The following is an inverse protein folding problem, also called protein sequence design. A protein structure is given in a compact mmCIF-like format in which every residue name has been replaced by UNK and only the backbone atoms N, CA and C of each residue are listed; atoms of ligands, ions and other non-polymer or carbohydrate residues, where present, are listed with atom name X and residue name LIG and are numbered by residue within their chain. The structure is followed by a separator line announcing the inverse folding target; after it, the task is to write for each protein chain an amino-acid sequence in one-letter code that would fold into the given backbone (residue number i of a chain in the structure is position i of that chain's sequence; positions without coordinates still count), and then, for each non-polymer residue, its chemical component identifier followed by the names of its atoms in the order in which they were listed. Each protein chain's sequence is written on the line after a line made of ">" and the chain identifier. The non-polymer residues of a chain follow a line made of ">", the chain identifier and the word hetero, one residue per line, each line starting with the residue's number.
data_IF_955238162148
#
_entry.id   IF_955238162148
#
_cell.length_a   1.000
_cell.length_b   1.000
_cell.length_c   1.000
_cell.angle_alpha   90.00
_cell.angle_beta   90.00
_cell.angle_gamma   90.00
#
_symmetry.space_group_name_H-M   'P 1'
#
loop_
_entity.id
_entity.type
_entity.pdbx_description
1 polymer ?
#
# COMPACT_ATOMS: atom_id res chain seq x y z
N UNK A 1 -2.45 26.34 -10.30
CA UNK A 1 -2.50 25.65 -11.92
C UNK A 1 -3.91 26.18 -13.08
N UNK A 2 -3.53 26.44 -14.30
CA UNK A 2 -5.38 26.84 -14.98
C UNK A 2 -5.99 25.59 -15.33
N UNK A 3 -6.81 26.52 -14.62
CA UNK A 3 -8.63 25.55 -14.81
C UNK A 3 -8.39 23.83 -16.15
N UNK A 4 -8.12 24.61 -17.50
CA UNK A 4 -7.84 23.88 -18.52
C UNK A 4 -6.74 22.40 -18.19
N UNK A 5 -5.49 23.29 -17.82
CA UNK A 5 -4.18 22.31 -17.59
C UNK A 5 -4.54 21.08 -16.38
N UNK A 6 -5.52 21.44 -15.66
CA UNK A 6 -5.85 20.65 -14.58
C UNK A 6 -7.28 19.44 -15.05
N UNK A 7 -7.72 19.96 -15.77
CA UNK A 7 -8.94 19.26 -16.28
C UNK A 7 -8.69 18.08 -17.50
N UNK A 8 -7.69 18.88 -18.01
CA UNK A 8 -6.76 17.91 -18.69
C UNK A 8 -5.74 16.98 -18.24
N UNK A 9 -5.02 17.19 -17.32
CA UNK A 9 -4.52 16.22 -16.05
C UNK A 9 -5.51 15.12 -15.87
N UNK A 10 -6.87 15.73 -15.21
CA UNK A 10 -8.10 14.79 -14.76
C UNK A 10 -8.43 13.52 -15.71
N UNK A 11 -8.39 14.21 -16.62
CA UNK A 11 -9.26 13.59 -17.68
C UNK A 11 -8.46 12.74 -18.32
N UNK A 12 -6.88 12.21 -17.81
CA UNK A 12 -6.18 10.93 -18.26
C UNK A 12 -6.50 9.84 -17.15
N UNK A 13 -7.36 9.92 -16.49
CA UNK A 13 -8.31 9.29 -15.60
C UNK A 13 -9.95 8.80 -16.25
N UNK A 14 -10.15 8.18 -17.12
CA UNK A 14 -11.27 7.85 -18.06
C UNK A 14 -12.68 7.87 -16.86
N UNK A 15 -12.57 7.47 -15.92
CA UNK A 15 -13.90 7.16 -15.05
C UNK A 15 -14.38 7.82 -14.27
N UNK A 16 -13.23 9.36 -13.95
CA UNK A 16 -13.51 10.42 -13.28
C UNK A 16 -14.71 11.26 -14.17
N UNK A 17 -15.80 12.03 -13.47
CA UNK A 17 -16.46 12.86 -14.03
C UNK A 17 -16.41 14.26 -13.46
N UNK A 18 -15.50 14.91 -14.12
CA UNK A 18 -14.94 15.99 -14.19
C UNK A 18 -15.95 17.15 -14.35
N UNK A 19 -16.67 17.95 -13.73
CA UNK A 19 -17.51 19.35 -13.67
C UNK A 19 -17.23 20.71 -13.15
N UNK A 20 -17.27 21.73 -13.73
CA UNK A 20 -17.41 22.67 -12.93
C UNK A 20 -18.65 23.02 -12.06
N UNK A 21 -18.36 23.53 -10.71
CA UNK A 21 -19.27 23.83 -9.94
C UNK A 21 -18.39 25.08 -9.55
N UNK A 22 -19.15 26.08 -9.71
CA UNK A 22 -18.34 28.04 -9.90
C UNK A 22 -17.31 27.98 -9.82
N UNK A 23 -16.17 27.97 -8.81
CA UNK A 23 -14.43 28.76 -8.95
C UNK A 23 -14.08 27.38 -8.60
N UNK A 24 -14.73 26.08 -8.64
CA UNK A 24 -14.18 25.29 -8.28
C UNK A 24 -14.27 23.69 -9.29
N UNK A 25 -13.66 22.76 -9.21
CA UNK A 25 -13.98 21.68 -10.09
C UNK A 25 -14.86 20.45 -9.20
N UNK A 26 -15.45 20.13 -9.49
CA UNK A 26 -16.34 19.09 -8.60
C UNK A 26 -15.94 17.57 -9.36
N UNK A 27 -14.69 16.78 -8.83
CA UNK A 27 -14.28 15.87 -9.41
C UNK A 27 -15.22 14.34 -9.10
N UNK A 28 -16.22 14.04 -9.54
CA UNK A 28 -16.91 12.62 -9.27
C UNK A 28 -16.16 11.20 -9.42
N UNK A 29 -15.96 10.64 -8.20
CA UNK A 29 -15.24 8.92 -8.53
C UNK A 29 -16.71 8.27 -8.02
N UNK A 30 -17.26 7.56 -9.29
CA UNK A 30 -18.34 6.81 -9.26
C UNK A 30 -17.96 5.93 -8.64
N UNK A 31 -17.02 4.74 -8.50
CA UNK A 31 -16.84 3.78 -7.68
C UNK A 31 -17.33 3.82 -5.91
N UNK A 32 -16.80 4.96 -5.42
CA UNK A 32 -17.22 5.31 -4.21
C UNK A 32 -18.24 6.00 -3.88
N UNK A 33 -18.71 6.30 -4.86
CA UNK A 33 -20.23 7.12 -4.67
C UNK A 33 -19.86 8.69 -4.12
N UNK A 34 -18.35 9.51 -4.20
CA UNK A 34 -18.29 10.42 -3.21
C UNK A 34 -17.55 11.80 -4.83
N UNK A 35 -17.28 12.65 -4.34
CA UNK A 35 -16.70 13.86 -5.22
C UNK A 35 -15.74 14.75 -4.16
N UNK A 36 -14.19 14.60 -5.10
CA UNK A 36 -13.38 15.41 -4.55
C UNK A 36 -14.01 17.02 -5.24
N UNK A 37 -13.68 18.15 -4.53
CA UNK A 37 -13.90 19.48 -4.75
C UNK A 37 -12.28 20.58 -4.83
N UNK A 38 -12.07 20.55 -5.73
CA UNK A 38 -10.75 21.24 -6.31
C UNK A 38 -10.92 22.57 -6.75
N UNK A 39 -10.34 23.71 -6.07
CA UNK A 39 -9.78 24.63 -6.44
C UNK A 39 -8.87 24.55 -7.27
N UNK A 40 -8.50 25.38 -8.87
CA UNK A 40 -7.53 24.99 -9.66
C UNK A 40 -6.39 25.80 -9.14
N UNK A 41 -6.62 27.25 -8.39
CA UNK A 41 -5.92 28.03 -8.24
C UNK A 41 -4.87 27.35 -6.64
N UNK A 42 -5.34 26.10 -6.15
CA UNK A 42 -4.88 25.40 -4.83
C UNK A 42 -4.28 24.21 -5.07
N UNK A 43 -4.22 23.79 -6.71
CA UNK A 43 -3.27 22.82 -7.01
C UNK A 43 -2.18 23.67 -7.98
N UNK A 44 -0.92 23.31 -7.35
CA UNK A 44 0.46 23.95 -7.73
C UNK A 44 0.77 22.52 -8.79
N UNK A 45 0.67 21.75 -8.37
CA UNK A 45 1.37 20.65 -9.34
C UNK A 45 0.40 19.45 -9.31
N UNK A 46 0.08 18.84 -10.63
CA UNK A 46 -0.37 17.40 -11.38
C UNK A 46 0.82 16.51 -11.70
N UNK A 47 0.95 15.70 -11.37
CA UNK A 47 1.78 14.45 -12.08
C UNK A 47 0.90 13.28 -11.93
N UNK A 48 1.46 12.63 -13.71
CA UNK A 48 0.75 11.31 -13.73
C UNK A 48 1.87 10.78 -12.96
N UNK A 49 1.24 9.47 -12.14
CA UNK A 49 1.88 8.05 -11.29
C UNK A 49 0.68 7.15 -11.72
N UNK A 50 1.16 5.93 -10.89
CA UNK A 50 0.51 4.38 -10.93
C UNK A 50 0.53 4.22 -9.54
N UNK A 51 -0.85 3.49 -9.16
CA UNK A 51 -1.16 2.50 -8.07
C UNK A 51 -0.64 1.50 -7.58
N UNK A 52 0.18 0.92 -6.68
CA UNK A 52 0.89 -0.13 -6.41
C UNK A 52 -0.01 -1.11 -6.92
N UNK A 53 -0.90 -1.13 -7.96
CA UNK A 53 -1.54 -2.35 -8.85
C UNK A 53 -1.37 -1.64 -10.24
N UNK A 54 -0.57 -0.84 -10.38
CA UNK A 54 -0.30 -0.36 -11.45
C UNK A 54 -1.41 0.65 -12.55
N UNK A 55 -2.26 0.77 -11.93
CA UNK A 55 -3.08 1.58 -12.30
C UNK A 55 -2.82 3.21 -12.94
N UNK A 56 -3.29 3.52 -13.42
CA UNK A 56 -3.13 5.29 -13.71
C UNK A 56 -3.67 5.81 -12.58
N UNK A 57 -2.99 6.77 -12.02
CA UNK A 57 -3.65 7.54 -11.15
C UNK A 57 -2.94 9.39 -11.08
N UNK A 58 -3.20 10.43 -10.73
CA UNK A 58 -2.96 11.61 -10.69
C UNK A 58 -2.57 12.19 -8.96
N UNK A 59 -1.19 12.47 -8.71
CA UNK A 59 -0.73 12.97 -7.92
C UNK A 59 -0.67 14.44 -7.68
N UNK A 60 -1.53 15.06 -6.99
CA UNK A 60 -1.92 16.07 -7.16
C UNK A 60 -1.31 17.38 -5.67
N UNK A 61 0.01 18.28 -5.60
CA UNK A 61 -0.03 18.92 -4.97
C UNK A 61 -1.38 20.13 -3.82
N UNK A 62 -1.76 19.93 -3.44
CA UNK A 62 -3.06 20.88 -2.97
C UNK A 62 -2.07 21.88 -2.08
N UNK A 63 -2.63 22.84 -1.83
CA UNK A 63 -2.58 24.02 -1.29
C UNK A 63 -4.02 24.34 -0.01
N UNK A 64 -3.62 23.82 0.77
CA UNK A 64 -4.89 24.23 1.68
C UNK A 64 -4.02 25.17 2.96
N UNK A 65 -4.87 26.76 2.92
CA UNK A 65 -4.14 27.58 4.07
C UNK A 65 -2.31 27.62 3.97
N UNK A 66 -1.59 27.53 4.57
CA UNK A 66 0.28 27.29 4.47
C UNK A 66 0.52 25.57 4.23
N UNK A 67 -0.36 25.12 3.95
CA UNK A 67 -0.01 23.30 4.23
C UNK A 67 -0.10 23.07 2.47
N UNK A 68 0.89 22.43 2.68
CA UNK A 68 1.08 21.60 1.11
C UNK A 68 0.51 19.94 1.36
N UNK A 69 -0.79 19.72 1.14
CA UNK A 69 -1.55 18.55 0.84
C UNK A 69 -1.16 17.59 -0.10
N UNK A 70 -0.77 16.30 -0.06
CA UNK A 70 -0.66 15.20 -1.29
C UNK A 70 -2.44 14.88 -1.26
N UNK A 71 -2.61 14.85 -2.29
CA UNK A 71 -3.80 14.14 -3.08
C UNK A 71 -4.02 13.19 -3.99
N UNK A 72 -4.14 12.12 -4.02
CA UNK A 72 -3.81 11.26 -5.28
C UNK A 72 -5.11 10.51 -5.45
N UNK A 73 -5.62 11.09 -6.51
CA UNK A 73 -6.78 10.44 -7.41
C UNK A 73 -6.72 9.30 -8.14
N UNK A 74 -7.31 8.31 -8.28
CA UNK A 74 -7.47 6.85 -9.41
C UNK A 74 -8.69 7.03 -10.29
N UNK A 75 -9.12 5.96 -10.84
CA UNK A 75 -10.73 5.96 -11.30
C UNK A 75 -11.57 5.82 -10.61
N UNK A 76 -11.38 5.13 -9.37
CA UNK A 76 -11.69 4.11 -8.76
C UNK A 76 -11.57 4.62 -6.90
N UNK A 77 -10.83 5.28 -6.69
CA UNK A 77 -10.43 5.55 -5.34
C UNK A 77 -9.84 7.17 -5.15
N UNK A 78 -9.68 7.68 -4.14
CA UNK A 78 -9.10 8.56 -3.94
C UNK A 78 -8.46 8.47 -2.96
N UNK A 79 -6.71 8.57 -2.42
CA UNK A 79 -5.76 8.42 -1.77
C UNK A 79 -5.63 10.08 -1.04
N UNK A 80 -5.39 10.32 0.02
CA UNK A 80 -4.86 11.59 0.89
C UNK A 80 -4.15 11.08 2.29
N UNK A 81 -3.37 11.89 2.67
CA UNK A 81 -2.84 12.25 4.12
C UNK A 81 -3.54 12.39 5.13
N UNK A 82 -3.88 11.48 6.10
CA UNK A 82 -4.75 11.53 7.04
C UNK A 82 -4.32 12.70 8.29
N UNK A 83 -4.92 13.91 9.03
CA UNK A 83 -4.83 14.95 9.72
C UNK A 83 -3.97 13.98 10.95
N UNK A 84 -3.00 15.20 11.55
CA UNK A 84 -2.66 14.82 12.94
C UNK A 84 -3.53 14.51 13.98
N UNK A 85 -3.44 13.49 14.47
CA UNK A 85 -3.98 12.95 16.05
C UNK A 85 -4.14 14.43 17.10
N UNK A 86 -3.39 14.96 17.03
CA UNK A 86 -3.03 16.09 17.91
C UNK A 86 -3.68 17.36 17.63
N UNK A 87 -4.25 17.64 16.04
CA UNK A 87 -5.21 18.42 16.03
C UNK A 87 -6.62 18.05 15.92
N UNK A 88 -6.71 16.65 16.40
CA UNK A 88 -8.41 16.41 17.12
C UNK A 88 -8.56 16.02 18.01
N UNK A 89 -7.56 15.79 18.98
CA UNK A 89 -7.82 15.84 20.46
C UNK A 89 -7.70 17.13 21.47
N UNK A 90 -8.66 17.56 21.93
CA UNK A 90 -8.65 18.54 23.09
C UNK A 90 -7.64 18.28 24.71
N UNK A 91 -6.47 17.66 24.29
CA UNK A 91 -5.31 17.01 25.24
C UNK A 91 -4.66 17.57 25.83
N UNK A 92 -4.13 17.62 27.08
CA UNK A 92 -3.21 18.41 27.26
C UNK A 92 -1.64 17.35 27.22
N UNK A 93 -2.17 16.26 26.80
CA UNK A 93 -1.09 15.44 26.79
C UNK A 93 -0.68 14.84 25.42
N UNK A 94 0.26 15.14 24.19
CA UNK A 94 0.08 14.75 23.31
C UNK A 94 0.28 13.36 22.52
N UNK A 95 -0.30 13.09 21.80
CA UNK A 95 -1.31 11.61 21.39
C UNK A 95 -0.63 11.55 20.53
N UNK A 96 0.22 10.53 20.25
CA UNK A 96 1.09 9.96 18.91
C UNK A 96 0.75 8.42 18.56
N UNK A 97 0.36 8.38 17.22
CA UNK A 97 -0.11 6.62 16.89
C UNK A 97 1.11 6.56 15.63
N UNK A 98 2.33 5.39 16.50
CA UNK A 98 3.16 5.44 15.93
C UNK A 98 3.27 4.68 14.45
N UNK A 99 2.08 4.00 14.10
CA UNK A 99 2.10 3.07 13.28
C UNK A 99 0.22 3.85 12.20
N UNK A 100 0.54 5.43 12.63
CA UNK A 100 -0.41 5.48 11.24
C UNK A 100 0.31 5.95 10.24
N UNK A 101 -0.98 5.20 8.71
CA UNK A 101 -0.60 5.39 7.83
C UNK A 101 -0.26 6.95 6.71
N UNK A 102 0.51 7.04 6.42
CA UNK A 102 0.76 8.39 5.67
C UNK A 102 0.23 9.09 4.81
N UNK A 103 -0.90 7.96 4.33
CA UNK A 103 -1.60 8.38 3.12
C UNK A 103 -2.81 6.89 3.23
N UNK A 104 -3.42 7.54 3.15
CA UNK A 104 -5.10 5.92 3.22
C UNK A 104 -5.85 6.60 2.28
N UNK A 105 -6.49 5.22 1.48
CA UNK A 105 -7.59 5.56 0.43
C UNK A 105 -8.88 5.65 0.84
N UNK A 106 -9.78 6.22 0.37
CA UNK A 106 -11.25 5.93 0.54
C UNK A 106 -11.89 4.53 0.82
N UNK A 107 -11.26 3.63 0.30
CA UNK A 107 -11.77 2.28 0.41
C UNK A 107 -11.33 1.81 1.46
N UNK A 108 -10.18 1.86 1.57
CA UNK A 108 -9.05 1.82 2.93
C UNK A 108 -9.86 2.16 4.25
N UNK A 109 -9.68 3.11 4.02
CA UNK A 109 -10.61 4.11 5.33
C UNK A 109 -12.22 3.03 5.31
N UNK A 110 -13.40 3.19 4.92
CA UNK A 110 -14.42 2.22 4.95
C UNK A 110 -14.07 1.06 5.23
N UNK A 111 -13.25 0.19 5.01
CA UNK A 111 -13.06 -1.33 5.28
C UNK A 111 -12.55 -1.19 6.54
N UNK A 112 -11.67 -0.28 6.87
CA UNK A 112 -10.99 -0.50 8.50
C UNK A 112 -12.32 0.01 9.69
N UNK A 113 -12.99 1.05 9.15
CA UNK A 113 -13.94 1.04 9.89
C UNK A 113 -14.75 0.09 10.00
N UNK A 114 -15.23 -0.96 9.10
CA UNK A 114 -15.96 -2.58 9.27
C UNK A 114 -15.52 -3.21 10.12
N UNK A 115 -13.80 -3.60 10.20
CA UNK A 115 -12.77 -4.43 10.53
C UNK A 115 -12.71 -3.66 11.82
N UNK A 116 -12.44 -2.59 12.08
CA UNK A 116 -12.61 -2.15 14.07
C UNK A 116 -14.22 -2.86 14.52
N UNK A 117 -15.17 -2.27 13.64
CA UNK A 117 -16.66 -2.65 14.23
C UNK A 117 -16.82 -4.23 14.33
N UNK A 118 -15.96 -5.30 13.51
CA UNK A 118 -16.30 -6.61 13.69
C UNK A 118 -14.85 -7.30 15.05
N UNK A 119 -13.96 -6.57 15.15
CA UNK A 119 -12.93 -6.24 16.22
C UNK A 119 -13.77 -5.95 17.84
N UNK A 120 -14.30 -5.30 17.94
CA UNK A 120 -15.06 -4.65 19.58
C UNK A 120 -16.38 -5.65 19.31
N UNK A 121 -16.70 -6.96 18.22
CA UNK A 121 -17.59 -7.71 18.69
C UNK A 121 -16.63 -9.15 18.95
N UNK A 122 -15.49 -9.39 19.32
CA UNK A 122 -15.20 -9.99 19.92
C UNK A 122 -14.86 -10.01 21.54
N UNK A 123 -14.37 -11.53 22.02
CA UNK A 123 -14.58 -12.07 23.12
C UNK A 123 -13.78 -11.10 24.30
N UNK A 124 -12.67 -10.36 23.54
CA UNK A 124 -11.41 -9.76 24.46
C UNK A 124 -11.74 -8.40 23.50
N UNK A 125 -11.90 -7.01 24.27
CA UNK A 125 -11.88 -6.02 23.35
C UNK A 125 -10.69 -5.21 24.44
N UNK A 126 -9.76 -4.88 23.26
CA UNK A 126 -8.78 -4.06 23.92
C UNK A 126 -9.07 -2.15 23.32
N UNK A 127 -9.41 -2.14 25.16
CA UNK A 127 -10.36 -0.58 24.67
C UNK A 127 -8.85 0.34 24.37
N UNK A 128 -8.10 0.46 24.65
CA UNK A 128 -6.84 1.15 24.03
C UNK A 128 -6.50 1.46 22.56
N UNK A 129 -6.38 -0.29 22.54
CA UNK A 129 -6.52 -0.29 20.44
C UNK A 129 -7.65 0.38 20.02
N UNK A 130 -8.74 0.31 20.49
CA UNK A 130 -10.35 0.75 19.53
C UNK A 130 -10.10 2.38 20.37
N UNK A 131 -9.74 2.54 21.39
CA UNK A 131 -9.86 4.32 21.47
C UNK A 131 -8.73 4.77 20.27
N UNK A 132 -7.66 4.34 20.23
CA UNK A 132 -6.49 4.80 19.10
C UNK A 132 -6.92 5.11 17.33
N UNK A 133 -7.87 3.88 17.54
CA UNK A 133 -8.08 3.14 16.22
C UNK A 133 -9.69 4.18 15.87
N UNK A 134 -10.48 4.62 16.66
CA UNK A 134 -11.57 6.12 16.67
C UNK A 134 -10.78 6.97 16.47
N UNK A 135 -10.00 7.57 17.27
CA UNK A 135 -8.97 8.89 17.08
C UNK A 135 -8.51 8.74 15.51
N UNK A 136 -7.81 8.18 15.14
CA UNK A 136 -7.10 7.29 13.88
C UNK A 136 -7.86 7.76 12.76
N UNK A 137 -9.60 6.88 12.87
CA UNK A 137 -10.57 6.86 11.81
C UNK A 137 -11.15 8.56 11.59
N UNK A 138 -11.23 9.09 12.78
CA UNK A 138 -11.53 10.54 12.41
C UNK A 138 -10.62 11.11 11.95
N UNK A 139 -9.05 10.88 12.08
CA UNK A 139 -8.07 11.92 11.50
C UNK A 139 -8.61 11.08 9.70
N UNK A 140 -8.83 10.33 9.35
CA UNK A 140 -8.59 9.94 7.97
C UNK A 140 -9.98 10.56 7.54
N UNK A 141 -11.19 10.58 7.81
CA UNK A 141 -12.23 11.38 7.80
C UNK A 141 -12.28 12.75 7.40
N UNK A 142 -11.58 13.24 8.50
CA UNK A 142 -11.48 14.99 8.53
C UNK A 142 -10.20 15.05 7.45
N UNK A 143 -9.59 14.60 7.14
CA UNK A 143 -8.55 15.03 6.10
C UNK A 143 -9.38 14.68 4.52
N UNK A 144 -10.22 13.75 4.46
CA UNK A 144 -11.15 13.53 3.23
C UNK A 144 -12.13 14.47 3.25
N UNK A 145 -12.03 15.17 4.38
CA UNK A 145 -13.37 16.62 4.55
C UNK A 145 -12.59 17.22 3.96
N UNK A 146 -11.53 17.76 3.83
CA UNK A 146 -10.53 19.14 3.91
C UNK A 146 -10.62 18.85 2.00
N UNK A 147 -10.41 17.72 1.31
CA UNK A 147 -10.56 17.97 -0.09
C UNK A 147 -12.14 17.74 -0.59
N UNK A 148 -12.81 18.16 0.31
CA UNK A 148 -14.23 18.05 -0.29
C UNK A 148 -15.20 16.67 -0.22
N UNK A 149 -14.54 15.64 0.10
CA UNK A 149 -15.17 14.74 0.48
C UNK A 149 -16.35 14.32 1.36
N UNK A 150 -17.42 13.50 1.42
CA UNK A 150 -18.29 13.27 2.10
C UNK A 150 -18.62 11.99 2.70
N UNK A 151 -17.49 11.28 3.76
CA UNK A 151 -17.41 10.02 3.71
C UNK A 151 -18.36 9.17 4.90
N UNK A 152 -19.71 9.40 4.44
CA UNK A 152 -21.02 9.64 5.20
C UNK A 152 -21.04 8.07 5.72
N UNK A 153 -20.49 6.94 5.26
CA UNK A 153 -20.76 5.83 5.93
C UNK A 153 -19.69 5.33 6.44
N UNK A 154 -18.32 6.19 6.39
CA UNK A 154 -17.47 5.58 7.56
C UNK A 154 -17.88 6.40 8.95
N UNK A 155 -18.05 7.86 8.54
CA UNK A 155 -18.70 8.60 9.81
C UNK A 155 -19.95 8.21 10.62
N UNK A 156 -20.58 7.23 10.35
CA UNK A 156 -21.58 6.23 10.62
C UNK A 156 -21.17 4.82 11.68
N UNK A 157 -20.38 4.11 11.07
CA UNK A 157 -19.50 3.58 11.56
C UNK A 157 -18.40 3.90 13.17
N UNK A 158 -17.99 5.09 12.70
CA UNK A 158 -17.23 5.79 13.70
C UNK A 158 -18.27 5.83 14.55
N UNK A 159 -19.60 6.60 14.76
CA UNK A 159 -20.79 7.30 15.34
C UNK A 159 -20.82 5.37 16.13
N UNK A 160 -21.01 4.33 15.72
CA UNK A 160 -21.47 3.33 15.72
C UNK A 160 -20.56 3.00 16.92
N UNK A 161 -19.38 3.18 16.76
CA UNK A 161 -17.98 2.25 17.25
C UNK A 161 -18.10 3.30 18.42
N UNK A 162 -17.95 4.78 18.68
CA UNK A 162 -17.91 5.69 19.65
C UNK A 162 -18.96 5.32 20.74
N UNK A 163 -20.24 5.11 20.56
CA UNK A 163 -21.92 4.87 21.35
C UNK A 163 -21.18 3.59 21.93
N UNK A 164 -20.78 2.79 21.41
CA UNK A 164 -20.76 1.55 21.86
C UNK A 164 -19.22 1.48 23.33
N UNK A 165 -18.51 2.51 22.98
CA UNK A 165 -17.20 2.65 23.98
C UNK A 165 -18.03 3.61 25.04
N UNK A 166 -18.65 4.35 24.80
CA UNK A 166 -19.21 5.42 25.60
C UNK A 166 -18.42 6.07 26.66
N UNK A 167 -18.49 6.09 27.64
CA UNK A 167 -17.20 6.61 28.41
C UNK A 167 -16.03 5.50 28.79
N UNK A 168 -15.52 4.46 27.95
CA UNK A 168 -14.36 4.27 28.10
C UNK A 168 -13.58 4.81 26.96
N UNK A 169 -13.43 5.69 26.92
CA UNK A 169 -12.98 6.39 25.96
C UNK A 169 -11.45 6.92 26.63
N UNK A 170 -10.60 6.32 26.20
CA UNK A 170 -9.25 7.06 27.30
C UNK A 170 -8.80 8.06 26.97
N UNK A 171 -8.51 8.17 25.46
CA UNK A 171 -7.47 9.20 24.76
C UNK A 171 -8.38 11.09 24.99
N UNK A 172 -8.83 11.34 25.49
CA UNK A 172 -9.52 12.99 26.21
C UNK A 172 -10.85 12.76 24.99
N UNK A 173 -10.97 14.31 25.42
CA UNK A 173 -12.14 14.52 24.49
C UNK A 173 -11.91 15.41 23.34
N UNK A 174 -12.84 14.84 21.82
CA UNK A 174 -12.53 15.54 20.92
C UNK A 174 -12.70 17.04 20.70
N UNK A 175 -11.81 17.83 20.13
CA UNK A 175 -12.07 18.98 19.66
C UNK A 175 -13.40 19.69 18.81
N UNK A 176 -14.20 20.90 19.42
CA UNK A 176 -15.13 21.19 18.60
C UNK A 176 -14.89 21.36 16.95
N UNK A 177 -16.25 20.61 16.11
CA UNK A 177 -15.60 20.76 14.88
C UNK A 177 -17.13 21.02 13.44
N UNK A 178 -17.77 21.87 13.52
CA UNK A 178 -18.96 21.83 13.01
C UNK A 178 -19.05 21.37 11.92
N UNK A 179 -17.98 20.63 11.05
CA UNK A 179 -18.01 20.22 10.04
C UNK A 179 -17.94 18.85 9.98
N UNK A 180 -17.87 18.13 11.27
CA UNK A 180 -17.64 16.85 11.45
C UNK A 180 -18.95 16.73 12.33
N UNK A 181 -19.51 17.68 13.00
CA UNK A 181 -21.08 17.61 13.39
C UNK A 181 -21.99 17.27 12.39
N UNK A 182 -21.87 18.15 11.34
CA UNK A 182 -22.66 18.28 10.21
C UNK A 182 -22.47 16.77 9.45
N UNK A 183 -21.77 16.12 9.46
CA UNK A 183 -21.46 15.15 8.86
C UNK A 183 -21.68 14.01 9.97
N UNK A 184 -21.67 13.62 10.99
CA UNK A 184 -22.84 12.90 11.49
C UNK A 184 -24.03 13.73 11.57
N UNK A 185 -24.37 14.43 11.84
CA UNK A 185 -25.95 14.66 11.55
C UNK A 185 -26.39 13.78 10.16
N UNK A 186 -25.88 13.69 9.19
CA UNK A 186 -26.11 13.08 7.83
C UNK A 186 -25.87 11.55 8.15
N UNK A 187 -24.38 10.86 8.68
CA UNK A 187 -24.63 9.66 9.01
C UNK A 187 -25.70 8.83 10.16
N UNK A 188 -26.42 9.77 10.71
CA UNK A 188 -27.75 8.96 11.15
C UNK A 188 -28.38 8.44 11.09
N UNK A 189 -28.99 8.84 9.41
CA UNK A 189 -29.68 8.11 8.95
C UNK A 189 -28.95 7.36 8.12
N UNK A 190 -27.83 6.53 8.38
CA UNK A 190 -27.28 5.71 7.62
C UNK A 190 -27.26 4.26 7.99
N UNK A 191 -28.09 3.65 7.56
CA UNK A 191 -28.23 1.58 7.76
C UNK A 191 -26.82 0.97 7.41
N UNK A 192 -25.96 0.93 8.81
CA UNK A 192 -25.01 0.29 8.58
C UNK A 192 -25.30 -1.20 8.38
N UNK A 193 -24.88 -1.93 7.03
CA UNK A 193 -24.51 -3.18 6.47
C UNK A 193 -23.41 -3.71 7.20
N UNK A 194 -23.15 -4.59 7.83
CA UNK A 194 -22.28 -6.02 8.17
C UNK A 194 -21.97 -6.53 6.18
N UNK A 195 -20.55 -6.38 5.94
CA UNK A 195 -21.28 -7.15 4.68
C UNK A 195 -20.53 -8.71 5.73
N UNK A 196 -20.92 -9.64 4.74
CA UNK A 196 -20.94 -11.22 5.29
C UNK A 196 -19.46 -11.25 5.44
N UNK A 197 -19.15 -11.81 6.55
CA UNK A 197 -17.40 -12.25 6.55
C UNK A 197 -17.70 -13.42 5.01
N UNK A 198 -16.37 -13.32 4.27
CA UNK A 198 -16.18 -14.23 3.46
C UNK A 198 -16.17 -15.97 3.82
N UNK A 199 -16.70 -16.71 3.52
CA UNK A 199 -16.44 -18.15 4.10
C UNK A 199 -15.21 -18.20 4.53
N UNK A 200 -14.94 -18.52 5.68
CA UNK A 200 -13.64 -18.93 6.13
C UNK A 200 -13.17 -20.10 5.06
N UNK A 201 -12.25 -20.17 4.34
CA UNK A 201 -11.77 -21.50 3.39
C UNK A 201 -11.03 -22.44 4.10
N UNK A 202 -10.94 -23.48 3.92
CA UNK A 202 -9.94 -24.30 5.24
C UNK A 202 -9.25 -24.32 4.00
N UNK A 203 -7.79 -23.48 3.84
CA UNK A 203 -7.05 -23.23 3.39
C UNK A 203 -5.70 -25.05 2.93
N UNK A 204 -6.48 -25.26 4.42
CA UNK A 204 -5.22 -26.67 5.06
C UNK A 204 -6.17 -27.88 3.99
N UNK A 205 -7.07 -27.73 3.70
CA UNK A 205 -8.04 -28.87 3.34
C UNK A 205 -7.21 -28.52 1.46
N UNK A 206 -7.38 -27.54 1.26
CA UNK A 206 -7.22 -27.18 -0.22
C UNK A 206 -5.65 -27.53 -0.41
N UNK A 207 -4.62 -27.20 0.17
CA UNK A 207 -3.36 -27.61 0.35
C UNK A 207 -3.25 -28.87 0.58
N UNK A 208 -4.04 -30.19 1.11
CA UNK A 208 -3.90 -31.55 1.27
C UNK A 208 -4.15 -32.29 0.18
N UNK A 209 -5.63 -31.68 -0.34
CA UNK A 209 -5.75 -31.28 -1.77
C UNK A 209 -5.04 -31.69 -3.57
N UNK A 210 -4.23 -30.95 -3.16
CA UNK A 210 -3.24 -30.86 -3.96
C UNK A 210 -2.75 -32.05 -4.64
N UNK A 211 -3.55 -31.99 -6.08
CA UNK A 211 -2.38 -33.09 -6.54
C UNK A 211 -1.40 -32.60 -7.97
N UNK A 212 -0.51 -33.42 -8.91
CA UNK A 212 0.26 -33.08 -10.14
C UNK A 212 -0.83 -32.99 -10.85
N UNK A 213 -1.84 -33.36 -11.31
CA UNK A 213 -2.81 -32.89 -12.53
C UNK A 213 -3.16 -31.27 -11.58
N UNK A 214 -3.61 -30.50 -10.73
CA UNK A 214 -3.87 -29.37 -10.28
C UNK A 214 -2.44 -28.25 -10.88
N UNK A 215 -1.11 -28.77 -10.77
CA UNK A 215 0.36 -28.32 -11.29
C UNK A 215 0.23 -28.15 -12.83
N UNK A 216 0.03 -29.44 -13.47
CA UNK A 216 -0.05 -29.39 -14.68
C UNK A 216 -1.14 -28.36 -15.35
N UNK A 217 -2.15 -28.44 -14.55
CA UNK A 217 -3.46 -27.24 -15.25
C UNK A 217 -3.16 -26.37 -15.41
N UNK A 218 -2.22 -25.57 -14.47
CA UNK A 218 -1.73 -24.00 -14.27
C UNK A 218 -0.21 -23.66 -15.10
N UNK A 219 -0.20 -24.32 -15.91
CA UNK A 219 1.42 -24.70 -16.76
C UNK A 219 1.03 -23.27 -17.78
N UNK A 220 0.05 -23.23 -18.42
CA UNK A 220 0.00 -21.46 -18.99
C UNK A 220 0.70 -20.47 -18.50
N UNK A 221 0.36 -20.76 -17.07
CA UNK A 221 0.73 -19.03 -16.60
C UNK A 221 2.03 -20.09 -15.46
N UNK A 222 2.02 -20.40 -14.86
CA UNK A 222 2.67 -21.03 -13.87
C UNK A 222 3.19 -22.81 -13.75
N UNK A 223 4.59 -22.75 -14.46
CA UNK A 223 5.38 -23.61 -14.48
C UNK A 223 6.10 -24.31 -13.07
N UNK A 224 5.72 -25.76 -13.01
CA UNK A 224 7.26 -25.65 -12.07
C UNK A 224 8.54 -26.57 -11.86
N UNK A 225 9.31 -26.28 -11.56
CA UNK A 225 10.72 -27.17 -12.76
C UNK A 225 10.58 -28.45 -12.34
N UNK A 226 9.62 -29.27 -11.27
CA UNK A 226 9.68 -30.59 -11.12
C UNK A 226 8.14 -30.86 -10.77
N UNK A 227 7.20 -30.99 -11.32
CA UNK A 227 6.09 -31.05 -11.12
C UNK A 227 6.02 -32.93 -10.33
N UNK A 228 6.03 -33.06 -9.32
CA UNK A 228 6.26 -34.39 -8.92
C UNK A 228 5.73 -34.61 -7.18
N UNK A 229 5.86 -35.82 -6.67
CA UNK A 229 5.43 -35.80 -5.27
C UNK A 229 6.49 -35.76 -4.34
N UNK A 230 7.23 -35.19 -4.98
CA UNK A 230 8.42 -34.67 -3.72
C UNK A 230 8.46 -32.84 -3.94
N UNK A 231 7.67 -31.87 -5.19
CA UNK A 231 7.47 -30.92 -5.08
C UNK A 231 6.45 -30.90 -4.00
N UNK A 232 5.23 -31.91 -4.34
CA UNK A 232 3.92 -31.64 -3.55
C UNK A 232 3.84 -31.87 -1.87
N UNK A 233 5.35 -32.50 -1.35
CA UNK A 233 5.29 -33.11 -0.07
C UNK A 233 5.86 -31.65 0.18
N UNK A 234 6.75 -31.40 -0.49
CA UNK A 234 7.64 -30.10 -0.03
C UNK A 234 6.55 -28.26 0.08
N UNK A 235 5.99 -28.44 -0.79
CA UNK A 235 4.24 -27.63 -1.09
C UNK A 235 3.77 -27.83 0.31
N UNK A 236 3.17 -28.81 0.79
CA UNK A 236 2.27 -28.78 1.27
C UNK A 236 3.21 -28.92 3.31
N UNK A 237 4.48 -29.05 3.22
CA UNK A 237 5.09 -28.61 4.62
C UNK A 237 5.64 -27.32 4.59
N UNK A 238 5.65 -26.65 2.97
CA UNK A 238 6.30 -25.25 3.70
C UNK A 238 5.47 -24.20 3.54
N UNK A 239 4.86 -24.17 2.20
CA UNK A 239 4.03 -23.27 1.41
C UNK A 239 2.27 -22.83 2.31
N UNK A 240 2.04 -21.99 3.16
CA UNK A 240 1.13 -21.97 3.95
C UNK A 240 0.08 -21.14 2.66
N UNK A 241 -0.35 -21.59 1.41
CA UNK A 241 -1.39 -21.41 0.17
C UNK A 241 -1.49 -22.52 -0.61
N UNK A 242 -2.67 -22.36 -1.15
CA UNK A 242 -2.44 -23.32 -2.19
C UNK A 242 -2.32 -22.89 -3.34
N UNK A 243 -1.64 -23.81 -4.39
CA UNK A 243 -0.38 -23.19 -5.70
C UNK A 243 -1.83 -22.55 -6.52
N UNK A 244 -2.53 -22.52 -6.53
CA UNK A 244 -3.99 -21.80 -7.12
C UNK A 244 -3.35 -19.94 -6.82
N UNK A 245 -3.23 -20.04 -5.21
CA UNK A 245 -3.81 -18.79 -4.61
C UNK A 245 -2.20 -18.16 -4.87
N UNK A 246 -1.27 -18.73 -4.78
CA UNK A 246 0.20 -18.51 -5.11
C UNK A 246 0.50 -17.41 -6.54
N UNK A 247 -0.42 -18.15 -7.51
CA UNK A 247 -0.54 -17.86 -8.98
C UNK A 247 -0.88 -16.43 -8.98
N UNK A 248 -2.43 -16.65 -7.98
CA UNK A 248 -3.24 -15.20 -8.21
C UNK A 248 -2.56 -14.16 -7.90
N UNK A 249 -2.06 -14.18 -6.74
CA UNK A 249 -1.10 -13.46 -6.34
C UNK A 249 -0.08 -12.66 -7.07
N UNK A 250 0.89 -13.71 -7.43
CA UNK A 250 2.10 -13.38 -8.52
C UNK A 250 1.68 -13.12 -9.67
N UNK A 251 0.17 -13.28 -10.33
CA UNK A 251 0.20 -12.76 -11.68
C UNK A 251 -1.08 -11.60 -11.84
N UNK A 252 -1.72 -10.86 -10.41
CA UNK A 252 -2.39 -10.35 -10.05
C UNK A 252 -2.37 -8.47 -11.18
N UNK A 253 -2.86 -8.67 -11.80
CA UNK A 253 -2.78 -7.41 -13.35
C UNK A 253 -1.86 -7.58 -14.16
N UNK A 254 -2.00 -8.89 -13.92
CA UNK A 254 -0.30 -9.37 -14.91
C UNK A 254 -0.70 -10.20 -16.00
N UNK A 255 -1.70 -10.35 -17.11
CA UNK A 255 -2.41 -11.05 -17.94
C UNK A 255 -1.36 -12.17 -18.92
N UNK A 256 0.04 -11.45 -19.03
CA UNK A 256 0.83 -11.74 -19.45
C UNK A 256 2.43 -12.46 -19.17
N UNK A 257 1.88 -12.65 -17.79
CA UNK A 257 3.31 -13.15 -17.00
C UNK A 257 2.89 -14.84 -16.97
N UNK A 258 4.35 -14.85 -17.45
CA UNK A 258 4.54 -16.17 -16.58
C UNK A 258 5.87 -16.75 -16.15
N UNK A 259 5.89 -17.53 -15.23
CA UNK A 259 6.18 -17.81 -14.11
C UNK A 259 6.91 -18.91 -13.74
N UNK A 260 7.94 -19.52 -13.19
CA UNK A 260 8.60 -20.87 -12.87
C UNK A 260 8.89 -20.89 -11.09
N UNK A 261 8.56 -21.87 -10.48
CA UNK A 261 8.51 -22.22 -9.26
C UNK A 261 9.17 -23.04 -8.98
N UNK A 262 10.64 -23.09 -8.51
CA UNK A 262 11.25 -24.16 -7.76
C UNK A 262 11.15 -23.77 -6.43
N UNK A 263 10.42 -25.18 -5.93
CA UNK A 263 10.89 -25.51 -4.61
C UNK A 263 11.82 -26.69 -3.98
N UNK A 264 12.35 -26.39 -2.77
CA UNK A 264 13.47 -27.53 -2.63
C UNK A 264 12.72 -28.10 -1.20
N UNK A 265 13.09 -29.18 -1.03
CA UNK A 265 13.08 -29.53 0.38
C UNK A 265 13.32 -29.27 1.55
N UNK A 266 14.26 -28.24 1.83
CA UNK A 266 14.42 -27.47 2.72
C UNK A 266 13.78 -26.44 2.74
N UNK A 267 12.91 -26.08 2.40
CA UNK A 267 12.17 -24.77 2.13
C UNK A 267 12.94 -23.84 1.50
N UNK A 268 13.59 -24.05 1.05
CA UNK A 268 14.27 -22.65 0.00
C UNK A 268 12.96 -23.08 -1.43
N UNK A 269 12.82 -22.10 -1.63
CA UNK A 269 11.72 -21.59 -2.78
C UNK A 269 12.28 -20.37 -4.06
N UNK A 270 12.24 -20.59 -5.16
CA UNK A 270 12.78 -19.78 -6.62
C UNK A 270 11.47 -19.11 -7.06
N UNK A 271 11.33 -18.15 -7.49
CA UNK A 271 10.38 -18.23 -8.68
C UNK A 271 11.14 -16.88 -9.31
N UNK A 272 11.36 -17.26 -10.90
CA UNK A 272 11.48 -16.74 -11.87
C UNK A 272 10.37 -16.33 -13.11
N UNK A 273 10.10 -15.18 -12.73
CA UNK A 273 8.40 -14.28 -13.79
C UNK A 273 9.20 -13.49 -14.88
N UNK A 274 8.31 -14.10 -15.94
CA UNK A 274 8.98 -13.37 -17.22
C UNK A 274 7.17 -12.48 -17.87
N UNK A 275 7.61 -11.21 -18.45
CA UNK A 275 6.30 -10.21 -18.69
C UNK A 275 6.90 -10.35 -20.30
N UNK A 276 6.15 -10.83 -21.08
CA UNK A 276 6.54 -11.21 -22.61
C UNK A 276 5.02 -10.63 -23.35
N UNK A 277 4.26 -9.66 -23.85
CA UNK A 277 3.61 -9.27 -24.70
C UNK A 277 4.04 -10.05 -26.49
N UNK A 278 2.96 -10.62 -27.17
CA UNK A 278 3.98 -11.09 -28.12
C UNK A 278 5.17 -11.52 -28.74
N UNK A 279 5.40 -11.62 -27.10
CA UNK A 279 6.89 -12.54 -27.22
C UNK A 279 7.99 -11.88 -26.92
N UNK A 280 7.98 -10.21 -26.82
CA UNK A 280 8.43 -9.46 -26.80
C UNK A 280 9.01 -9.11 -25.15
N UNK A 281 10.06 -9.52 -24.93
CA UNK A 281 10.44 -9.80 -23.10
C UNK A 281 10.02 -7.90 -22.49
N UNK A 282 9.17 -7.39 -21.68
CA UNK A 282 8.91 -6.14 -21.15
C UNK A 282 9.61 -6.36 -19.78
N UNK A 283 9.54 -7.61 -19.07
CA UNK A 283 10.03 -7.35 -18.07
C UNK A 283 10.36 -9.01 -17.15
N UNK A 284 11.61 -8.97 -16.38
CA UNK A 284 11.71 -9.77 -15.62
C UNK A 284 11.80 -9.71 -14.39
N UNK A 285 11.77 -11.03 -13.70
CA UNK A 285 11.76 -10.37 -11.91
C UNK A 285 12.01 -11.77 -11.16
N UNK A 286 13.13 -11.90 -10.76
CA UNK A 286 13.48 -12.97 -9.98
C UNK A 286 13.29 -12.76 -8.61
N UNK A 287 12.71 -13.54 -7.45
CA UNK A 287 12.46 -13.80 -6.16
C UNK A 287 12.95 -15.35 -5.73
N UNK A 288 13.10 -14.68 -4.49
CA UNK A 288 13.61 -16.11 -3.46
C UNK A 288 13.23 -15.92 -2.14
N UNK A 289 12.28 -17.41 -1.57
CA UNK A 289 12.06 -17.43 -0.29
C UNK A 289 12.44 -18.46 0.43
N UNK A 290 12.75 -18.23 1.70
CA UNK A 290 13.62 -19.06 2.41
C UNK A 290 12.36 -19.35 3.77
N UNK A 291 10.94 -20.60 3.99
CA UNK A 291 10.53 -20.69 4.69
C UNK A 291 11.33 -21.00 6.16
N UNK A 292 12.05 -21.48 6.15
CA UNK A 292 13.10 -21.49 7.67
C UNK A 292 13.37 -20.77 8.24
N UNK A 293 13.55 -19.41 7.47
CA UNK A 293 13.98 -18.53 7.89
C UNK A 293 12.84 -16.63 7.89
N UNK A 294 11.88 -17.49 7.35
CA UNK A 294 10.77 -16.31 7.21
C UNK A 294 10.98 -15.14 6.18
N UNK A 295 11.89 -15.51 5.11
CA UNK A 295 12.54 -13.99 4.68
C UNK A 295 12.50 -14.36 3.12
N UNK A 296 12.17 -13.12 2.86
CA UNK A 296 12.15 -12.96 1.18
C UNK A 296 13.32 -11.99 0.42
N UNK A 297 13.96 -12.44 -0.39
CA UNK A 297 14.73 -11.91 -1.71
C UNK A 297 14.29 -11.74 -2.93
N UNK A 298 14.02 -10.05 -3.18
CA UNK A 298 14.00 -9.65 -4.22
C UNK A 298 15.65 -9.77 -5.45
N UNK A 299 16.12 -10.63 -6.12
CA UNK A 299 17.29 -10.37 -6.59
C UNK A 299 17.05 -9.88 -7.71
N UNK A 300 16.32 -9.91 -8.88
CA UNK A 300 16.21 -9.29 -10.01
C UNK A 300 14.79 -8.63 -9.71
N UNK A 301 14.80 -7.14 -10.68
CA UNK A 301 13.85 -6.60 -11.48
C UNK A 301 13.90 -5.69 -12.63
N UNK A 302 14.24 -6.03 -13.57
CA UNK A 302 14.13 -5.74 -14.81
C UNK A 302 13.15 -5.30 -15.61
N UNK A 303 13.20 -4.41 -16.47
CA UNK A 303 12.13 -3.42 -17.07
C UNK A 303 13.05 -3.17 -18.50
N UNK A 304 12.37 -3.16 -19.56
CA UNK A 304 12.69 -2.73 -20.84
C UNK A 304 12.21 -1.04 -20.62
N UNK A 305 12.99 -0.18 -21.87
CA UNK A 305 12.43 1.21 -22.14
C UNK A 305 10.94 1.31 -22.23
N UNK A 306 10.40 0.45 -23.16
CA UNK A 306 9.16 0.18 -23.47
C UNK A 306 8.09 -0.11 -22.53
N UNK A 307 9.02 -0.57 -21.35
CA UNK A 307 7.65 -0.87 -19.94
C UNK A 307 7.52 0.14 -18.85
N UNK A 308 9.01 1.30 -18.85
CA UNK A 308 8.94 2.14 -18.36
C UNK A 308 7.85 2.94 -18.11
N UNK A 309 7.16 3.41 -16.83
CA UNK A 309 6.16 4.89 -17.02
C UNK A 309 4.73 4.31 -17.38
N UNK A 310 4.67 2.69 -17.13
CA UNK A 310 3.34 2.27 -17.19
C UNK A 310 2.69 1.56 -16.06
N UNK A 311 2.93 1.26 -14.87
CA UNK A 311 3.08 1.05 -13.68
C UNK A 311 3.42 -0.77 -13.25
N UNK A 312 3.95 -0.99 -14.23
CA UNK A 312 4.78 -2.32 -14.34
C UNK A 312 5.50 -2.66 -13.13
N UNK A 313 6.49 -2.05 -13.10
CA UNK A 313 7.28 -2.09 -11.84
C UNK A 313 6.65 -2.10 -10.68
N UNK A 314 5.52 -0.95 -10.73
CA UNK A 314 4.86 -1.40 -9.52
C UNK A 314 4.08 -2.37 -8.98
N UNK A 315 3.14 -2.79 -9.89
CA UNK A 315 2.90 -4.29 -9.55
C UNK A 315 3.50 -5.39 -9.47
N UNK A 316 4.63 -5.27 -9.83
CA UNK A 316 5.84 -6.18 -9.33
C UNK A 316 6.05 -6.37 -8.44
N UNK A 317 6.56 -5.26 -7.55
CA UNK A 317 6.42 -4.92 -6.27
C UNK A 317 5.41 -4.95 -5.13
N UNK A 318 4.42 -4.53 -5.50
CA UNK A 318 3.35 -4.60 -4.90
C UNK A 318 2.65 -6.43 -4.35
N UNK A 319 2.66 -7.46 -6.23
CA UNK A 319 2.47 -8.59 -6.00
C UNK A 319 3.37 -9.13 -4.93
N UNK A 320 4.79 -9.31 -5.06
CA UNK A 320 5.83 -9.52 -4.65
C UNK A 320 5.38 -9.07 -2.85
N UNK A 321 5.15 -7.98 -1.97
CA UNK A 321 5.00 -7.66 -1.02
C UNK A 321 3.61 -8.39 -0.70
N UNK A 322 2.73 -8.24 -1.27
CA UNK A 322 1.45 -9.22 -1.29
C UNK A 322 1.44 -10.65 -0.56
N UNK A 323 2.78 -11.27 -1.99
CA UNK A 323 2.89 -12.43 -1.78
C UNK A 323 3.50 -12.79 -0.36
N UNK A 324 4.69 -11.93 -0.26
CA UNK A 324 5.43 -12.34 0.95
C UNK A 324 4.85 -12.51 1.98
N UNK A 325 3.72 -11.57 2.09
CA UNK A 325 2.80 -10.99 3.35
C UNK A 325 1.70 -12.31 3.54
N UNK A 326 1.62 -13.17 2.14
CA UNK A 326 0.35 -14.29 2.46
C UNK A 326 1.16 -15.87 2.97
N UNK A 327 2.44 -15.63 2.56
CA UNK A 327 3.13 -16.29 3.06
C UNK A 327 4.26 -16.80 3.95
N UNK A 328 3.87 -15.46 5.00
CA UNK A 328 4.50 -15.43 6.31
C UNK A 328 5.39 -14.77 6.83
N UNK A 329 5.97 -14.35 5.64
CA UNK A 329 7.11 -13.89 5.51
C UNK A 329 7.69 -12.52 6.52
N UNK A 330 8.82 -12.81 7.71
CA UNK A 330 9.62 -11.79 8.27
C UNK A 330 10.05 -10.38 7.66
N UNK A 331 10.92 -10.55 6.66
CA UNK A 331 11.28 -9.30 5.96
C UNK A 331 11.30 -9.88 4.58
N UNK A 332 11.30 -8.82 3.76
CA UNK A 332 11.79 -8.51 2.52
C UNK A 332 13.24 -7.98 2.35
N UNK A 333 13.91 -8.53 1.86
CA UNK A 333 15.21 -7.65 1.20
C UNK A 333 15.91 -7.60 -0.40
N UNK A 334 15.65 -6.43 -0.77
CA UNK A 334 16.08 -6.21 -1.86
C UNK A 334 17.23 -5.36 -1.77
N UNK A 335 18.18 -5.62 -2.98
CA UNK A 335 19.27 -5.05 -3.35
C UNK A 335 18.80 -4.17 -4.67
N UNK A 336 19.11 -2.91 -3.97
CA UNK A 336 19.27 -1.50 -5.18
C UNK A 336 20.56 -1.19 -5.43
N UNK A 337 20.75 -1.78 -6.74
CA UNK A 337 21.81 -0.92 -7.68
C UNK A 337 21.32 0.01 -8.14
N UNK A 338 21.79 1.84 -8.08
CA UNK A 338 21.47 2.84 -8.82
C UNK A 338 20.68 3.78 -8.20
N UNK A 339 20.85 4.59 -8.61
CA UNK A 339 19.66 6.00 -7.62
C UNK A 339 18.43 5.93 -7.38
N UNK A 340 18.06 5.67 -8.73
CA UNK A 340 16.61 5.41 -8.64
C UNK A 340 16.30 4.13 -8.08
N UNK A 341 16.78 3.17 -7.90
CA UNK A 341 16.75 1.64 -7.19
C UNK A 341 16.74 1.89 -5.41
N UNK A 342 17.55 2.88 -5.01
CA UNK A 342 17.79 3.23 -3.74
C UNK A 342 16.77 4.34 -3.16
N UNK A 343 16.25 5.02 -3.77
CA UNK A 343 14.79 5.94 -3.64
C UNK A 343 14.13 5.45 -3.54
N UNK A 344 13.76 4.58 -4.10
CA UNK A 344 12.67 3.50 -4.37
C UNK A 344 12.50 2.33 -3.38
N UNK A 345 13.23 1.96 -3.15
CA UNK A 345 14.02 0.42 -1.96
C UNK A 345 13.40 1.04 -0.48
N UNK A 346 13.88 2.39 0.04
CA UNK A 346 13.76 3.28 1.03
C UNK A 346 12.72 4.04 0.99
N UNK A 347 11.80 4.32 0.28
CA UNK A 347 10.58 4.82 0.74
C UNK A 347 9.13 3.47 0.70
N UNK A 348 9.59 2.37 0.18
CA UNK A 348 8.58 1.21 0.74
C UNK A 348 7.10 1.66 0.42
N UNK A 349 6.96 1.52 -0.78
CA UNK A 349 5.76 2.15 -1.40
C UNK A 349 5.98 3.79 -2.51
N UNK A 350 4.48 3.85 -2.81
CA UNK A 350 4.09 4.53 -3.41
C UNK A 350 5.47 6.26 -4.25
N UNK A 351 5.49 6.67 -5.45
CA UNK A 351 6.72 7.87 -5.55
C UNK A 351 5.79 8.64 -4.91
N UNK A 352 6.47 9.19 -3.89
CA UNK A 352 6.01 10.45 -2.89
C UNK A 352 7.26 11.16 -3.64
N UNK A 353 7.08 12.76 -4.01
CA UNK A 353 7.30 13.92 -4.24
C UNK A 353 8.24 13.82 -2.81
N UNK A 354 9.69 14.08 -3.05
CA UNK A 354 10.43 14.68 -1.83
C UNK A 354 10.14 15.89 -1.10
N UNK A 355 9.80 16.83 -2.04
CA UNK A 355 9.45 17.84 -1.77
C UNK A 355 8.39 18.28 -0.71
N UNK A 356 7.12 17.54 -0.64
CA UNK A 356 6.31 17.28 0.06
C UNK A 356 6.78 16.87 2.07
N UNK A 357 8.21 16.52 1.68
CA UNK A 357 8.42 16.47 3.29
C UNK A 357 9.26 17.60 3.82
N UNK A 358 9.69 18.31 2.75
CA UNK A 358 10.64 19.51 3.28
C UNK A 358 9.58 20.81 3.86
N UNK A 359 8.32 20.76 3.30
CA UNK A 359 7.27 21.56 3.82
C UNK A 359 6.39 20.42 4.92
N UNK A 360 6.40 19.71 5.22
CA UNK A 360 5.75 19.00 6.51
C UNK A 360 6.21 19.07 7.37
N UNK A 361 7.44 19.68 8.05
CA UNK A 361 8.04 20.12 9.17
C UNK A 361 8.16 18.57 10.56
N UNK A 362 9.01 18.09 9.93
CA UNK A 362 9.38 16.79 10.18
C UNK A 362 10.91 17.06 9.87
N UNK A 363 11.56 18.17 10.59
CA UNK A 363 12.88 18.65 11.39
C UNK A 363 13.35 18.01 12.32
N UNK A 364 13.59 16.33 12.31
CA UNK A 364 14.46 15.55 12.37
C UNK A 364 16.00 15.96 12.06
N UNK A 365 16.63 16.28 12.65
CA UNK A 365 18.21 15.91 11.88
C UNK A 365 17.94 14.38 11.37
N UNK A 366 18.57 14.37 10.05
CA UNK A 366 18.68 13.14 9.52
C UNK A 366 19.91 12.50 10.24
N UNK A 367 20.05 10.97 11.14
CA UNK A 367 21.34 10.73 11.13
C UNK A 367 21.97 10.53 10.00
N UNK A 368 23.50 11.28 10.22
CA UNK A 368 24.40 11.26 9.72
C UNK A 368 24.38 9.19 8.75
N UNK A 369 24.82 9.39 7.31
CA UNK A 369 25.13 8.39 7.16
C UNK A 369 26.33 7.53 7.67
N UNK A 370 26.36 6.55 7.88
CA UNK A 370 27.06 5.66 8.37
C UNK A 370 28.64 5.88 7.54
N UNK A 371 29.50 6.62 7.98
CA UNK A 371 30.36 6.97 7.02
C UNK A 371 30.69 5.33 6.87
N UNK A 372 31.43 5.15 5.22
CA UNK A 372 31.82 4.20 4.86
C UNK A 372 33.41 4.37 5.40
N UNK A 373 33.56 4.03 6.27
CA UNK A 373 35.33 3.73 6.60
C UNK A 373 35.71 2.91 5.34
N UNK A 374 36.28 3.19 4.60
CA UNK A 374 37.35 3.03 3.28
C UNK A 374 38.68 2.48 3.89
N UNK A 375 38.37 0.83 4.61
CA UNK A 375 39.94 0.42 4.91
C UNK A 375 40.45 0.16 3.49
N UNK A 376 41.48 1.10 3.40
CA UNK A 376 42.52 1.10 2.29
C UNK A 376 43.92 -0.06 3.14
N UNK A 377 43.34 -1.33 2.31
CA UNK A 377 44.63 -2.55 2.67
C UNK A 377 45.78 -1.74 2.15
N UNK A 378 46.75 -1.07 3.00
CA UNK A 378 47.78 -0.95 2.75
C UNK A 378 48.61 -2.40 2.24
N UNK A 379 49.53 -2.28 1.43
CA UNK A 379 50.16 -3.42 0.56
C UNK A 379 51.22 -3.77 1.33
N UNK A 380 52.17 -4.98 1.40
CA UNK A 380 53.04 -5.53 3.06
C UNK A 380 54.55 -4.58 1.95
N UNK A 381 55.22 -3.75 2.67
CA UNK A 381 56.29 -3.33 2.76
C UNK A 381 57.00 -4.74 1.90
N UNK A 382 57.62 -4.13 0.69
CA UNK A 382 59.10 -5.08 0.37
C UNK A 382 60.34 -4.72 1.12
N UNK A 383 60.56 -6.00 2.01
CA UNK A 383 61.81 -5.61 2.70
C UNK A 383 62.87 -5.70 1.62
N UNK A 384 64.22 -4.93 1.31
CA UNK A 384 65.17 -5.20 0.29
C UNK A 384 65.99 -5.78 1.46
N UNK A 385 66.93 -6.16 1.01
CA UNK A 385 67.84 -7.66 1.54
C UNK A 385 69.34 -6.57 2.07
N UNK A 386 69.77 -6.84 3.37
CA UNK A 386 71.00 -6.24 4.03
C UNK A 386 72.00 -7.61 3.84
N UNK A 387 73.27 -7.65 3.39
CA UNK A 387 73.75 -8.36 3.45
C UNK A 387 75.19 -7.77 3.82
N UNK A 388 76.24 -8.11 4.08
CA UNK A 388 76.56 -9.04 5.42
C UNK A 388 77.38 -8.21 6.33
#
# INVERSE_FOLDING_TARGET
>A
MDSGELVSALRTLPALQVRPDGPELRVAVPAIADAVRLHPDSVLRASQIFSPRGDPALELVVRQDEALLPLIVLNDDVVWAPVDPAAQLDSVIPVRIADAPPLVAYTEMERNAVGAARAMDGPMVDVDAVSATLVLHRCFIVGAMRFGLRPVRAAAWWQHLAAKLGDDFCLGRFRPDRDWDGLLAEAGGVRLLHPAPPPARDLRAEIDAITIADLTAMEPVMTVARADEEFIASWRRWVPIPPRRFRELMSAGLPEARFEVSLYPDGGCAVDLRIAPAGTVHALLGMRFSFPERRASLDEIRLTDQARGTGLFQRLMFNTEELSRELGMASLSVLATGVGSYALARYGGYPRDPELRRSGGLSGEAPDPPGFAATRRTPPARRSPESP
#
